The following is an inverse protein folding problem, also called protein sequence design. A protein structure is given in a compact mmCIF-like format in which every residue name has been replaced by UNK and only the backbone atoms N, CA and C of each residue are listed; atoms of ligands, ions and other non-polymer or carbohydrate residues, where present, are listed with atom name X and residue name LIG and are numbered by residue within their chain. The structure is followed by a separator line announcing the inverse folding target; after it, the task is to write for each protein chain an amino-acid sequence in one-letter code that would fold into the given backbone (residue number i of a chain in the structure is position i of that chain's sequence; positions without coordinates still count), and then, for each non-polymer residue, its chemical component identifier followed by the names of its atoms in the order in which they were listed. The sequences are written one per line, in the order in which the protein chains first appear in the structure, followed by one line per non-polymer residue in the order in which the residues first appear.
data_IF_789375990106
#
_entry.id   IF_789375990106
#
_cell.length_a   1.000
_cell.length_b   1.000
_cell.length_c   1.000
_cell.angle_alpha   90.00
_cell.angle_beta   90.00
_cell.angle_gamma   90.00
#
_symmetry.space_group_name_H-M   'P 1'
#
loop_
_entity.id
_entity.type
_entity.pdbx_description
1 polymer ?
#
# COMPACT_ATOMS: atom_id res chain seq x y z
N UNK A 1 14.21 12.92 -27.68
CA UNK A 1 13.52 14.30 -28.75
C UNK A 1 12.60 13.74 -29.51
N UNK A 2 11.40 15.07 -28.83
CA UNK A 2 11.24 15.74 -28.60
C UNK A 2 9.83 15.90 -27.33
N UNK A 3 10.42 16.92 -25.98
CA UNK A 3 9.36 17.21 -25.65
C UNK A 3 8.00 18.50 -25.67
N UNK A 4 6.80 17.51 -25.37
CA UNK A 4 5.78 18.29 -26.38
C UNK A 4 5.90 19.37 -24.89
N UNK A 5 6.19 20.54 -25.28
CA UNK A 5 5.78 21.49 -24.20
C UNK A 5 4.60 22.03 -25.11
N UNK A 6 3.44 21.76 -24.16
CA UNK A 6 1.87 21.79 -24.33
C UNK A 6 1.43 23.65 -23.13
N UNK A 7 2.63 24.54 -23.85
CA UNK A 7 2.37 25.60 -23.06
C UNK A 7 0.61 26.26 -24.09
N UNK A 8 -0.15 25.87 -23.29
CA UNK A 8 -1.43 26.62 -23.91
C UNK A 8 -1.73 27.67 -22.89
N UNK A 9 -1.66 28.68 -22.21
CA UNK A 9 -1.80 29.45 -21.68
C UNK A 9 -3.09 30.15 -21.38
N UNK A 10 -3.81 29.98 -22.54
CA UNK A 10 -5.60 29.66 -22.63
C UNK A 10 -6.43 29.16 -22.06
N UNK A 11 -5.80 27.96 -21.26
CA UNK A 11 -6.58 27.01 -20.55
C UNK A 11 -7.20 26.80 -19.09
N UNK A 12 -5.68 27.38 -18.51
CA UNK A 12 -5.76 27.50 -17.02
C UNK A 12 -4.90 28.32 -16.23
N UNK A 13 -5.49 28.91 -15.23
CA UNK A 13 -5.27 29.80 -14.55
C UNK A 13 -3.98 29.16 -13.86
N UNK A 14 -2.62 30.73 -13.47
CA UNK A 14 -1.34 29.84 -13.12
C UNK A 14 -1.79 28.89 -11.44
N UNK A 15 -2.69 29.75 -11.03
CA UNK A 15 -2.49 28.84 -9.41
C UNK A 15 -3.31 27.20 -9.52
N UNK A 16 -4.28 26.97 -10.85
CA UNK A 16 -4.81 25.80 -11.10
C UNK A 16 -3.54 25.01 -11.72
N UNK A 17 -2.31 25.74 -12.58
CA UNK A 17 -1.34 25.17 -13.17
C UNK A 17 -0.54 24.71 -12.03
N UNK A 18 -0.27 25.66 -10.55
CA UNK A 18 0.57 24.68 -10.07
C UNK A 18 0.09 23.69 -9.20
N UNK A 19 -1.00 23.58 -8.52
CA UNK A 19 -2.17 23.08 -8.27
C UNK A 19 -1.79 21.44 -9.24
N UNK A 20 -1.91 21.36 -10.40
CA UNK A 20 -2.19 20.45 -11.30
C UNK A 20 -0.43 19.51 -11.02
N UNK A 21 0.93 20.35 -11.58
CA UNK A 21 2.07 20.37 -11.80
C UNK A 21 2.04 19.45 -10.23
N UNK A 22 1.51 20.17 -8.81
CA UNK A 22 1.91 19.58 -7.60
C UNK A 22 1.04 17.95 -7.52
N UNK A 23 0.41 17.92 -8.08
CA UNK A 23 -0.93 16.97 -7.96
C UNK A 23 0.18 15.51 -8.87
N UNK A 24 0.80 15.85 -9.71
CA UNK A 24 1.84 14.82 -10.41
C UNK A 24 2.73 14.23 -9.33
N UNK A 25 3.25 15.04 -8.03
CA UNK A 25 4.15 14.45 -7.17
C UNK A 25 3.56 12.74 -6.57
N UNK A 26 2.44 12.43 -6.69
CA UNK A 26 1.58 11.18 -6.30
C UNK A 26 1.57 10.18 -7.12
N UNK A 27 1.77 10.55 -8.78
CA UNK A 27 1.99 9.19 -9.84
C UNK A 27 3.64 9.05 -9.61
N UNK A 28 4.14 9.79 -9.42
CA UNK A 28 5.71 9.55 -9.11
C UNK A 28 6.64 8.78 -7.41
N UNK A 29 5.19 8.95 -6.82
CA UNK A 29 5.30 8.02 -5.56
C UNK A 29 4.99 6.58 -5.91
N UNK A 30 3.63 6.46 -6.37
CA UNK A 30 3.22 4.94 -7.06
C UNK A 30 3.89 4.21 -8.13
N UNK A 31 4.86 4.93 -9.40
CA UNK A 31 6.31 4.27 -9.54
C UNK A 31 7.24 3.89 -8.80
N UNK A 32 7.37 4.54 -7.48
CA UNK A 32 8.00 4.60 -6.80
C UNK A 32 8.22 2.88 -5.79
N UNK A 33 6.73 2.69 -5.45
CA UNK A 33 6.41 1.85 -5.16
C UNK A 33 6.38 0.46 -5.94
N UNK A 34 5.68 0.46 -7.55
CA UNK A 34 6.18 -0.52 -8.13
C UNK A 34 7.61 -1.20 -8.27
N UNK A 35 8.50 0.22 -8.21
CA UNK A 35 9.75 -0.42 -8.21
C UNK A 35 10.75 -1.13 -7.02
N UNK A 36 9.85 -0.78 -5.72
CA UNK A 36 10.45 -1.70 -4.68
C UNK A 36 10.28 -2.87 -4.61
N UNK A 37 11.77 -3.29 -3.82
CA UNK A 37 12.23 -4.38 -4.01
C UNK A 37 10.78 -5.51 -3.18
N UNK A 38 10.56 -5.12 -2.52
CA UNK A 38 8.97 -6.33 -2.12
C UNK A 38 7.93 -6.42 -3.25
N UNK A 39 7.96 -6.04 -4.07
CA UNK A 39 6.86 -6.35 -5.20
C UNK A 39 8.14 -6.99 -6.31
N UNK A 40 9.32 -8.05 -6.14
CA UNK A 40 9.85 -8.56 -7.24
C UNK A 40 9.98 -8.38 -8.32
N UNK A 41 9.83 -7.27 -9.08
CA UNK A 41 9.70 -6.53 -10.17
C UNK A 41 11.03 -6.94 -10.88
N UNK A 42 12.31 -6.50 -10.39
CA UNK A 42 13.29 -6.70 -11.06
C UNK A 42 14.02 -8.11 -10.76
N UNK A 43 13.40 -8.65 -10.08
CA UNK A 43 13.84 -10.02 -9.93
C UNK A 43 12.83 -11.29 -11.22
N UNK A 44 12.38 -10.74 -11.63
CA UNK A 44 11.18 -11.67 -12.86
C UNK A 44 12.10 -11.27 -13.91
N UNK A 45 13.10 -11.87 -14.28
CA UNK A 45 13.38 -11.97 -15.70
C UNK A 45 12.24 -12.40 -16.78
N UNK A 46 11.28 -10.94 -17.27
CA UNK A 46 10.28 -11.84 -18.39
C UNK A 46 10.79 -11.51 -19.57
N UNK A 47 11.50 -12.36 -20.73
CA UNK A 47 11.97 -12.40 -21.97
C UNK A 47 11.04 -11.87 -23.35
N UNK A 48 9.23 -12.07 -22.73
CA UNK A 48 8.15 -12.28 -23.51
C UNK A 48 7.54 -10.81 -23.33
N UNK A 49 7.33 -10.08 -24.22
CA UNK A 49 6.41 -8.51 -24.66
C UNK A 49 4.87 -9.09 -23.41
N UNK A 50 4.30 -10.21 -24.04
CA UNK A 50 2.96 -10.54 -23.37
C UNK A 50 2.94 -10.79 -21.45
N UNK A 51 4.53 -11.40 -20.89
CA UNK A 51 4.40 -11.64 -20.04
C UNK A 51 4.75 -10.15 -19.28
N UNK A 52 5.41 -9.09 -19.45
CA UNK A 52 5.59 -7.64 -19.20
C UNK A 52 4.71 -7.00 -19.20
N UNK A 53 3.73 -7.24 -19.93
CA UNK A 53 1.87 -6.49 -20.12
C UNK A 53 1.58 -7.19 -19.07
N UNK A 54 1.39 -8.55 -18.98
CA UNK A 54 0.21 -8.72 -17.67
C UNK A 54 0.78 -8.35 -16.54
N UNK A 55 1.79 -8.57 -16.01
CA UNK A 55 3.17 -8.53 -14.71
C UNK A 55 2.47 -6.84 -14.30
N UNK A 56 2.99 -5.96 -15.77
CA UNK A 56 3.04 -4.69 -15.74
C UNK A 56 1.22 -4.34 -15.00
N UNK A 57 -0.15 -4.98 -15.21
CA UNK A 57 -1.17 -4.76 -15.45
C UNK A 57 -1.47 -5.64 -14.08
N UNK A 58 -0.89 -6.80 -13.48
CA UNK A 58 -0.74 -7.13 -12.16
C UNK A 58 -0.75 -5.93 -11.49
N UNK A 59 0.67 -5.54 -10.97
CA UNK A 59 1.22 -4.83 -10.50
C UNK A 59 0.45 -3.19 -10.38
N UNK A 60 0.06 -2.42 -11.42
CA UNK A 60 -0.92 -1.21 -11.30
C UNK A 60 -2.38 -1.44 -10.77
N UNK A 61 -3.05 -2.54 -10.77
CA UNK A 61 -4.15 -3.32 -10.03
C UNK A 61 -3.38 -3.28 -8.35
N UNK A 62 -2.24 -3.97 -8.12
CA UNK A 62 -2.25 -4.22 -6.85
C UNK A 62 -1.77 -3.04 -5.68
N UNK A 63 -0.87 -1.78 -6.80
CA UNK A 63 -0.59 -0.54 -6.10
C UNK A 63 -1.88 -0.02 -5.75
N UNK A 64 -3.15 0.28 -6.52
CA UNK A 64 -4.36 0.69 -6.70
C UNK A 64 -4.97 0.15 -5.32
N UNK A 65 -4.90 -0.81 -4.60
CA UNK A 65 -5.11 -1.92 -3.92
C UNK A 65 -4.86 -1.22 -2.63
N UNK A 66 -3.64 -1.61 -2.67
CA UNK A 66 -2.78 -0.92 -1.52
C UNK A 66 -2.69 0.44 -1.25
N UNK A 67 -3.15 1.45 -2.69
CA UNK A 67 -3.23 2.60 -2.31
C UNK A 67 -4.51 3.22 -1.36
N UNK A 68 -5.43 2.46 -1.89
CA UNK A 68 -6.66 2.53 -1.24
C UNK A 68 -6.97 1.77 0.22
N UNK A 69 -6.60 0.61 0.29
CA UNK A 69 -5.97 0.36 1.70
C UNK A 69 -5.23 0.92 2.54
N UNK A 70 -4.15 1.69 2.08
CA UNK A 70 -3.59 2.55 2.73
C UNK A 70 -4.42 4.08 2.78
N UNK A 71 -5.50 4.40 2.54
CA UNK A 71 -6.02 5.12 2.37
C UNK A 71 -7.47 5.04 3.42
N UNK A 72 -8.07 4.04 3.33
CA UNK A 72 -8.89 3.56 4.66
C UNK A 72 -8.21 3.65 5.66
N UNK A 73 -7.17 2.81 6.24
CA UNK A 73 -6.89 2.92 7.17
C UNK A 73 -6.39 3.86 7.93
N UNK A 74 -6.21 5.01 7.29
CA UNK A 74 -5.34 6.42 7.77
C UNK A 74 -7.12 7.65 8.23
N UNK A 75 -7.53 7.48 7.28
CA UNK A 75 -9.31 7.64 7.77
C UNK A 75 -9.76 6.61 8.51
N UNK A 76 -9.56 4.91 9.69
CA UNK A 76 -10.05 4.97 10.16
C UNK A 76 -9.32 5.18 11.60
N UNK A 77 -7.66 5.57 11.44
CA UNK A 77 -7.18 5.96 12.17
C UNK A 77 -7.27 7.85 12.42
N UNK A 78 -7.46 8.71 11.68
CA UNK A 78 -7.81 10.00 11.96
C UNK A 78 -9.60 9.85 12.68
N UNK A 79 -10.83 9.23 12.77
CA UNK A 79 -11.60 9.16 12.83
C UNK A 79 -11.73 8.81 14.33
N UNK A 80 -10.66 7.70 14.61
CA UNK A 80 -10.67 7.15 16.15
C UNK A 80 -9.75 8.08 16.86
N UNK A 81 -8.89 8.79 16.05
CA UNK A 81 -7.90 9.82 16.88
C UNK A 81 -6.76 9.32 17.45
N UNK A 82 -6.60 7.62 16.91
CA UNK A 82 -5.35 6.85 17.10
C UNK A 82 -4.41 7.18 16.55
N UNK A 83 -3.30 6.28 17.04
CA UNK A 83 -2.08 5.77 16.39
C UNK A 83 -1.51 4.56 16.26
N UNK A 84 -0.86 4.38 15.38
CA UNK A 84 0.05 3.11 15.35
C UNK A 84 1.54 3.04 15.33
N UNK A 85 1.94 2.24 15.99
CA UNK A 85 3.96 2.21 15.85
C UNK A 85 4.04 2.20 14.78
N UNK A 86 4.78 2.88 14.33
CA UNK A 86 5.93 3.23 12.71
C UNK A 86 6.71 1.65 13.33
N UNK A 87 7.86 1.71 12.20
CA UNK A 87 9.39 0.99 12.19
C UNK A 87 10.04 1.33 13.17
N UNK A 88 10.00 2.08 13.67
CA UNK A 88 10.75 2.30 15.04
C UNK A 88 10.05 2.57 16.44
N UNK A 89 8.93 1.85 16.38
CA UNK A 89 8.16 1.67 17.63
C UNK A 89 7.03 3.05 17.85
N UNK A 90 7.17 4.15 17.45
CA UNK A 90 6.77 5.38 17.65
C UNK A 90 5.39 5.86 16.80
N UNK A 91 4.85 6.42 17.97
CA UNK A 91 2.84 6.39 17.27
C UNK A 91 3.14 7.45 15.89
N UNK A 92 2.13 6.69 14.79
CA UNK A 92 1.95 7.17 14.03
C UNK A 92 0.28 7.31 13.14
N UNK A 93 0.34 8.37 13.08
CA UNK A 93 -1.36 8.54 12.76
C UNK A 93 -1.45 8.59 11.00
N UNK A 94 -0.29 8.65 10.36
CA UNK A 94 0.13 8.08 8.38
C UNK A 94 0.61 7.11 8.66
N UNK A 95 0.36 6.06 9.26
CA UNK A 95 1.37 4.35 8.41
C UNK A 95 1.18 4.73 7.08
N UNK A 96 1.98 3.48 6.46
CA UNK A 96 2.68 3.88 4.80
C UNK A 96 1.76 1.68 5.53
N UNK A 97 1.48 1.46 4.09
CA UNK A 97 0.50 0.12 4.02
C UNK A 97 2.00 -1.19 4.09
N UNK A 98 2.70 -0.37 3.61
CA UNK A 98 4.25 -1.30 3.23
C UNK A 98 4.27 -1.29 4.85
N UNK A 99 4.88 -0.73 5.32
CA UNK A 99 4.88 -1.13 7.36
C UNK A 99 4.25 -1.80 7.54
N UNK A 100 2.87 -1.84 7.73
CA UNK A 100 1.85 -3.07 7.88
C UNK A 100 2.35 -4.05 7.26
N UNK A 101 2.60 -4.39 6.33
CA UNK A 101 2.62 -5.98 5.39
C UNK A 101 3.81 -6.12 6.32
N UNK A 102 4.97 -5.64 6.75
CA UNK A 102 6.23 -5.79 7.36
C UNK A 102 5.58 -6.25 8.51
N UNK A 103 5.01 -5.43 9.76
CA UNK A 103 4.94 -6.20 10.49
C UNK A 103 4.07 -7.38 10.94
N UNK A 104 3.20 -7.95 9.94
CA UNK A 104 2.54 -9.25 9.69
C UNK A 104 3.13 -9.90 8.67
N UNK A 105 4.62 -10.13 8.32
CA UNK A 105 5.37 -10.94 7.29
C UNK A 105 5.59 -11.94 8.73
N UNK A 106 5.92 -12.08 9.60
CA UNK A 106 6.29 -13.12 10.64
C UNK A 106 5.02 -13.99 11.05
N UNK A 107 4.02 -13.80 10.99
CA UNK A 107 2.68 -14.28 11.21
C UNK A 107 2.76 -15.40 10.82
N UNK A 108 2.37 -16.50 10.98
CA UNK A 108 2.53 -18.11 10.23
C UNK A 108 1.02 -18.98 11.04
N UNK A 109 0.43 -19.49 9.67
CA UNK A 109 -0.72 -20.30 10.47
C UNK A 109 -0.07 -21.73 10.29
N UNK A 110 -0.41 -22.89 11.63
CA UNK A 110 0.01 -23.68 11.77
C UNK A 110 -1.16 -25.03 12.10
N UNK A 111 -1.09 -25.97 11.20
CA UNK A 111 -2.25 -27.36 11.67
C UNK A 111 -1.76 -27.76 12.76
N UNK A 112 -2.35 -28.27 13.50
CA UNK A 112 -1.75 -28.98 14.00
C UNK A 112 -3.06 -30.35 14.88
N UNK A 113 -3.00 -31.02 14.90
CA UNK A 113 -4.34 -32.32 14.46
C UNK A 113 -5.61 -31.62 14.37
N UNK A 114 -5.45 -31.34 12.90
CA UNK A 114 -6.77 -30.92 12.32
C UNK A 114 -7.10 -29.48 12.82
N UNK A 115 -6.33 -29.09 13.63
CA UNK A 115 -6.66 -27.65 14.59
C UNK A 115 -5.56 -26.29 13.77
N UNK A 116 -6.07 -25.51 13.04
CA UNK A 116 -5.38 -24.40 12.64
C UNK A 116 -5.13 -23.46 13.84
N UNK A 117 -3.94 -22.97 13.96
CA UNK A 117 -3.50 -22.26 15.23
C UNK A 117 -3.01 -20.82 14.34
N UNK A 118 -2.66 -19.78 14.67
CA UNK A 118 -1.97 -18.56 14.11
C UNK A 118 -0.76 -18.70 15.39
N UNK A 119 0.31 -18.44 15.13
CA UNK A 119 1.43 -18.13 15.41
C UNK A 119 2.24 -16.88 15.29
N UNK A 120 2.28 -16.10 16.12
CA UNK A 120 3.52 -14.40 16.23
C UNK A 120 2.28 -13.94 16.07
N UNK A 121 1.27 -13.81 16.31
CA UNK A 121 -0.20 -12.93 16.41
C UNK A 121 0.04 -11.90 17.35
N UNK A 122 0.65 -10.93 17.66
CA UNK A 122 1.26 -9.66 19.01
C UNK A 122 -0.62 -9.43 19.19
N UNK A 123 -0.49 -8.36 20.35
CA UNK A 123 -1.51 -7.67 20.84
C UNK A 123 -1.26 -6.31 19.37
N UNK A 124 0.02 -5.79 19.41
CA UNK A 124 -0.03 -4.71 18.34
C UNK A 124 -0.61 -4.82 16.98
N UNK A 125 -0.44 -6.76 16.83
CA UNK A 125 -1.38 -6.75 15.07
C UNK A 125 -3.42 -6.80 15.49
N UNK A 126 -3.42 -7.53 16.54
CA UNK A 126 -4.78 -7.65 16.65
C UNK A 126 -5.23 -5.80 16.97
N UNK A 127 -4.60 -4.89 17.74
CA UNK A 127 -5.12 -3.86 17.16
C UNK A 127 -4.53 -2.88 15.88
N UNK A 128 -4.15 -2.95 15.19
CA UNK A 128 -3.92 -2.76 13.74
C UNK A 128 -5.08 -3.00 12.81
N UNK A 129 -5.57 -4.61 13.03
CA UNK A 129 -6.70 -5.31 12.51
C UNK A 129 -7.58 -4.82 13.10
N UNK A 130 -7.95 -4.46 13.82
CA UNK A 130 -9.13 -3.15 14.60
C UNK A 130 -9.51 -2.44 13.49
N UNK A 131 -8.80 -1.64 12.95
CA UNK A 131 -9.28 -0.54 11.84
C UNK A 131 -8.66 -0.70 10.78
N UNK A 132 -8.77 -2.19 9.98
CA UNK A 132 -8.65 -2.96 9.00
C UNK A 132 -10.03 -3.85 8.04
N UNK A 133 -10.80 -3.93 9.67
CA UNK A 133 -11.85 -4.21 9.75
C UNK A 133 -12.74 -5.71 9.94
N UNK A 134 -13.56 -6.09 10.38
CA UNK A 134 -14.30 -7.45 10.26
C UNK A 134 -13.46 -8.43 9.57
N UNK A 135 -13.45 -8.22 8.08
CA UNK A 135 -13.21 -8.54 6.77
C UNK A 135 -12.10 -9.83 7.18
N UNK A 136 -10.55 -8.89 7.59
CA UNK A 136 -9.11 -8.80 7.70
C UNK A 136 -9.35 -9.78 9.41
N UNK A 137 -10.04 -9.58 10.10
CA UNK A 137 -9.81 -10.26 11.08
C UNK A 137 -10.41 -11.77 10.87
N UNK A 138 -10.96 -12.05 10.56
CA UNK A 138 -11.72 -13.46 10.37
C UNK A 138 -10.33 -14.03 9.36
N UNK A 139 -9.64 -13.60 8.54
CA UNK A 139 -8.75 -14.07 8.22
C UNK A 139 -7.42 -14.86 9.02
N UNK A 140 -7.96 -14.25 10.56
CA UNK A 140 -6.49 -14.59 11.56
C UNK A 140 -7.23 -15.04 12.36
N UNK A 141 -8.81 -15.55 12.55
CA UNK A 141 -9.52 -16.38 13.47
C UNK A 141 -10.04 -15.34 14.64
N UNK A 142 -9.61 -14.21 13.83
CA UNK A 142 -10.15 -13.23 15.14
C UNK A 142 -11.49 -13.22 14.79
N UNK A 143 -12.49 -12.47 16.01
CA UNK A 143 -14.34 -12.65 15.59
C UNK A 143 -14.07 -11.18 16.06
#
# INVERSE_FOLDING_TARGET
MYGMWVLDSQILSPDQMLAEYKAQQHTERGFRFLKDPFFFASALFLKNPQRIMALMMIMVVSLLVCTLAQRRLRQALALSHQTIPNQKGKPTAIPTLRWVFQSFLFIRCLEVDGIKTIVNLTSNHKYILSFLGSSCQKYYFIS
#
